data_IF_463715388157
#
_entry.id   IF_463715388157
#
_cell.length_a   1.000
_cell.length_b   1.000
_cell.length_c   1.000
_cell.angle_alpha   90.00
_cell.angle_beta   90.00
_cell.angle_gamma   90.00
#
_symmetry.space_group_name_H-M   'P 1'
#
loop_
_entity.id
_entity.type
_entity.pdbx_description
1 polymer ?
#
# COMPACT_ATOMS: atom_id res chain seq x y z
N UNK A 1 14.57 -7.24 103.32
CA UNK A 1 13.63 -8.11 102.80
C UNK A 1 12.98 -6.84 101.91
N UNK A 2 13.43 -6.87 100.26
CA UNK A 2 13.22 -6.06 99.75
C UNK A 2 12.85 -6.41 98.63
N UNK A 3 11.28 -6.16 98.40
CA UNK A 3 10.14 -6.67 96.92
C UNK A 3 10.58 -5.93 95.71
N UNK A 4 10.98 -6.91 94.87
CA UNK A 4 11.13 -6.93 93.53
C UNK A 4 10.13 -6.46 92.48
N UNK A 5 10.10 -4.85 92.00
CA UNK A 5 9.14 -4.31 91.22
C UNK A 5 9.15 -5.23 89.64
N UNK A 6 8.07 -5.58 89.00
CA UNK A 6 8.38 -5.98 87.72
C UNK A 6 7.53 -5.18 86.47
N UNK A 7 8.91 -4.33 86.11
CA UNK A 7 7.70 -3.68 85.04
C UNK A 7 7.49 -4.19 83.61
N UNK A 8 6.39 -4.30 83.54
CA UNK A 8 5.52 -4.79 82.25
C UNK A 8 5.59 -4.05 81.32
N UNK A 9 6.66 -3.87 80.27
CA UNK A 9 6.69 -2.63 79.20
C UNK A 9 5.94 -3.11 77.91
N UNK A 10 4.79 -2.64 77.50
CA UNK A 10 3.69 -3.39 76.53
C UNK A 10 4.63 -2.50 75.10
N UNK A 11 4.91 -3.65 74.34
CA UNK A 11 5.43 -3.05 72.95
C UNK A 11 4.44 -2.59 72.02
N UNK A 12 3.50 -1.58 71.43
CA UNK A 12 2.90 -1.16 70.89
C UNK A 12 3.31 -1.86 69.29
N UNK A 13 2.78 -2.44 68.43
CA UNK A 13 3.75 -2.81 66.76
C UNK A 13 2.72 -1.69 66.34
N UNK A 14 3.04 -0.79 65.67
CA UNK A 14 2.93 0.21 64.75
C UNK A 14 2.62 -0.39 63.29
N UNK A 15 1.44 -1.02 62.92
CA UNK A 15 1.58 -1.83 61.58
C UNK A 15 1.11 -0.23 60.70
N UNK A 16 2.12 -0.18 59.86
CA UNK A 16 2.43 0.93 58.73
C UNK A 16 1.34 0.19 57.61
N UNK A 17 0.43 0.82 57.23
CA UNK A 17 -0.28 0.16 56.26
C UNK A 17 1.16 0.43 54.67
N UNK A 18 1.25 -0.98 54.19
CA UNK A 18 2.46 -0.61 53.04
C UNK A 18 0.95 -0.26 51.67
N UNK A 19 1.36 0.99 51.61
CA UNK A 19 0.40 1.37 50.30
C UNK A 19 0.87 1.10 48.92
N UNK A 20 0.39 -0.11 48.40
CA UNK A 20 0.73 -0.59 46.96
C UNK A 20 0.66 0.91 46.29
N UNK A 21 1.65 1.49 45.94
CA UNK A 21 1.52 2.49 44.97
C UNK A 21 0.89 2.20 43.62
N UNK A 22 -0.35 2.75 43.16
CA UNK A 22 -0.76 2.11 41.86
C UNK A 22 0.44 2.88 41.09
N UNK A 23 1.10 2.17 40.34
CA UNK A 23 1.78 2.39 39.65
C UNK A 23 1.20 3.19 38.39
N UNK A 24 1.16 4.61 38.14
CA UNK A 24 1.00 5.60 37.41
C UNK A 24 1.86 4.87 35.73
N UNK A 25 1.28 4.24 35.30
CA UNK A 25 1.80 3.76 33.60
C UNK A 25 1.87 5.17 33.07
N UNK A 26 3.89 4.82 33.01
CA UNK A 26 4.21 6.57 32.38
C UNK A 26 3.91 6.62 31.15
N UNK A 27 3.36 7.65 30.35
CA UNK A 27 3.01 7.40 29.47
C UNK A 27 4.33 7.14 28.08
N UNK A 28 4.11 6.19 27.26
CA UNK A 28 5.54 5.58 26.61
C UNK A 28 5.93 6.99 25.41
N UNK A 29 7.15 6.96 26.33
CA UNK A 29 7.69 7.82 25.66
C UNK A 29 8.31 7.43 24.38
N UNK A 30 7.63 7.41 23.63
CA UNK A 30 7.42 6.65 21.78
C UNK A 30 7.45 8.01 21.02
N UNK A 31 8.48 7.92 20.27
CA UNK A 31 9.49 7.83 19.79
C UNK A 31 10.94 8.58 20.50
N UNK A 32 11.70 7.95 20.92
CA UNK A 32 12.72 8.21 22.09
C UNK A 32 14.35 8.20 20.59
N UNK A 33 14.28 7.89 19.59
CA UNK A 33 15.20 7.66 18.63
C UNK A 33 14.79 7.96 17.10
N UNK A 34 15.43 7.76 16.49
CA UNK A 34 15.08 8.18 14.92
C UNK A 34 14.14 6.67 14.58
N UNK A 35 13.48 6.74 13.36
CA UNK A 35 12.88 6.08 13.18
C UNK A 35 13.06 5.60 11.51
N UNK A 36 12.79 4.79 11.20
CA UNK A 36 13.43 4.39 9.94
C UNK A 36 12.05 3.53 8.86
N UNK A 37 11.52 3.94 7.86
CA UNK A 37 11.11 3.15 6.42
C UNK A 37 11.66 3.00 5.71
N UNK A 38 11.34 1.53 5.66
CA UNK A 38 12.30 0.90 4.55
C UNK A 38 10.96 0.89 3.74
N UNK A 39 11.85 1.36 2.04
CA UNK A 39 10.37 1.34 1.46
C UNK A 39 10.88 0.54 -0.22
N UNK A 40 9.73 -0.23 -0.15
CA UNK A 40 9.72 -1.37 -1.57
C UNK A 40 10.04 -0.67 -2.60
N UNK A 41 10.19 0.43 -2.70
CA UNK A 41 9.95 1.44 -4.26
C UNK A 41 11.16 1.74 -4.47
N UNK A 42 11.71 2.27 -5.88
CA UNK A 42 12.76 2.88 -6.04
C UNK A 42 12.73 4.57 -5.45
N UNK A 43 13.75 4.89 -5.19
CA UNK A 43 13.76 6.46 -5.22
C UNK A 43 13.11 7.23 -6.06
N UNK A 44 12.36 8.10 -5.94
CA UNK A 44 12.31 9.60 -6.72
C UNK A 44 10.59 9.05 -7.50
N UNK A 45 10.32 7.64 -7.18
CA UNK A 45 9.00 7.19 -7.49
C UNK A 45 7.84 7.57 -7.17
N UNK A 46 6.69 8.15 -7.22
CA UNK A 46 5.08 8.59 -6.66
C UNK A 46 5.35 7.54 -5.23
N UNK A 47 5.36 6.87 -5.01
CA UNK A 47 5.54 5.83 -3.87
C UNK A 47 6.65 6.24 -2.77
N UNK A 48 7.48 6.78 -3.40
CA UNK A 48 8.53 7.27 -2.84
C UNK A 48 8.32 8.55 -2.14
N UNK A 49 7.25 9.59 -3.13
CA UNK A 49 7.50 10.82 -2.82
C UNK A 49 6.06 11.08 -1.43
N UNK A 50 5.38 9.82 -1.89
CA UNK A 50 4.32 9.50 -0.79
C UNK A 50 4.91 9.36 0.72
N UNK A 51 5.90 8.60 0.95
CA UNK A 51 6.55 7.40 2.08
C UNK A 51 7.36 9.03 2.85
N UNK A 52 7.79 10.05 1.78
CA UNK A 52 8.81 10.71 2.08
C UNK A 52 8.01 11.68 2.53
N UNK A 53 6.97 11.98 2.32
CA UNK A 53 5.89 13.31 2.67
C UNK A 53 5.15 12.55 4.22
N UNK A 54 4.80 11.44 4.40
CA UNK A 54 4.21 11.12 5.32
C UNK A 54 5.73 11.08 6.49
N UNK A 55 6.72 10.87 6.48
CA UNK A 55 8.33 10.74 7.24
C UNK A 55 8.20 11.92 7.79
N UNK A 56 8.22 13.12 6.81
CA UNK A 56 8.85 14.56 7.03
C UNK A 56 8.03 14.91 8.10
N UNK A 57 6.13 14.94 7.99
CA UNK A 57 5.29 15.16 9.13
C UNK A 57 5.64 14.74 9.79
N UNK A 58 5.59 12.94 10.01
CA UNK A 58 6.19 12.45 11.79
C UNK A 58 6.76 13.04 12.08
N UNK A 59 8.29 13.34 11.16
CA UNK A 59 9.32 13.99 12.08
C UNK A 59 8.75 15.71 12.42
N UNK A 60 7.98 16.26 11.78
CA UNK A 60 7.70 17.56 12.61
C UNK A 60 7.07 17.30 13.82
N UNK A 61 6.06 16.22 13.81
CA UNK A 61 4.95 15.96 15.36
C UNK A 61 5.87 15.53 16.01
N UNK A 62 6.93 14.61 15.87
CA UNK A 62 7.47 13.48 17.34
C UNK A 62 8.68 14.70 17.37
N UNK A 63 9.77 15.29 16.73
CA UNK A 63 10.56 16.09 17.21
C UNK A 63 11.57 14.83 16.86
N UNK A 64 11.09 13.67 16.61
CA UNK A 64 12.63 12.66 16.15
C UNK A 64 13.20 12.32 14.63
N UNK A 65 13.88 12.34 13.75
CA UNK A 65 14.27 11.58 12.70
C UNK A 65 13.65 10.67 12.17
N UNK A 66 12.48 10.89 11.19
CA UNK A 66 11.96 9.46 10.31
C UNK A 66 12.56 9.56 8.78
N UNK A 67 13.16 8.95 8.29
CA UNK A 67 13.72 8.11 7.29
C UNK A 67 13.65 7.29 6.82
N UNK A 68 13.13 7.71 5.63
CA UNK A 68 13.02 6.32 4.25
C UNK A 68 14.40 6.05 3.60
N UNK A 69 14.25 4.62 3.81
CA UNK A 69 15.24 3.73 3.09
C UNK A 69 14.76 3.13 1.86
N UNK A 70 15.08 3.27 0.59
CA UNK A 70 14.45 2.51 -0.21
C UNK A 70 15.49 0.91 -0.59
N UNK A 71 14.55 -0.15 -0.65
CA UNK A 71 15.12 -1.21 -0.77
C UNK A 71 14.40 -1.90 -2.24
N UNK A 72 14.38 -1.66 -3.16
CA UNK A 72 13.70 -2.31 -4.43
C UNK A 72 14.38 -3.28 -4.89
N UNK A 73 13.45 -4.27 -5.21
CA UNK A 73 13.63 -5.36 -5.98
C UNK A 73 12.95 -6.49 -5.09
N UNK A 74 12.39 -7.68 -6.58
CA UNK A 74 11.30 -9.05 -6.47
C UNK A 74 10.27 -8.50 -6.10
N UNK A 75 9.45 -7.66 -6.77
CA UNK A 75 7.82 -7.16 -5.93
C UNK A 75 7.91 -6.86 -4.93
N UNK A 76 9.09 -6.33 -4.29
CA UNK A 76 8.81 -6.07 -2.98
C UNK A 76 9.60 -6.67 -1.69
N UNK A 77 9.50 -8.53 -2.36
CA UNK A 77 10.30 -9.35 -1.45
C UNK A 77 11.69 -8.89 -0.31
N UNK A 78 12.46 -8.10 -1.34
CA UNK A 78 13.67 -7.63 -0.29
C UNK A 78 13.39 -6.82 0.61
N UNK A 79 12.37 -6.00 0.97
CA UNK A 79 12.54 -4.59 1.71
C UNK A 79 11.36 -5.56 2.66
N UNK A 80 10.27 -6.08 2.31
CA UNK A 80 9.11 -7.36 3.19
C UNK A 80 10.40 -8.19 4.65
N UNK A 81 11.36 -8.87 3.60
CA UNK A 81 12.07 -9.88 4.43
C UNK A 81 13.36 -9.20 5.49
N UNK A 82 13.47 -7.85 4.96
CA UNK A 82 14.07 -6.92 5.87
C UNK A 82 13.79 -6.15 7.26
N UNK A 83 12.23 -6.16 6.66
CA UNK A 83 11.24 -5.69 7.96
C UNK A 83 10.65 -6.70 8.68
N UNK A 84 10.42 -7.47 8.17
CA UNK A 84 10.07 -8.63 8.85
C UNK A 84 11.56 -9.85 10.12
N UNK A 85 12.68 -9.27 9.85
CA UNK A 85 13.12 -9.74 10.51
C UNK A 85 14.24 -9.03 11.40
N UNK A 86 12.95 -7.58 11.38
CA UNK A 86 13.63 -6.74 12.14
C UNK A 86 13.01 -6.41 13.53
N UNK A 87 13.75 -5.74 14.74
CA UNK A 87 13.34 -5.78 16.37
C UNK A 87 11.48 -5.32 15.94
N UNK A 88 10.58 -5.58 17.18
CA UNK A 88 9.54 -4.95 17.17
C UNK A 88 9.12 -4.47 17.95
N UNK A 89 10.18 -3.19 17.90
CA UNK A 89 9.84 -1.74 18.83
C UNK A 89 9.63 -0.74 18.08
N UNK A 90 9.13 -0.77 17.21
CA UNK A 90 8.35 0.34 16.78
C UNK A 90 9.24 1.37 15.54
N UNK A 91 10.61 0.86 15.69
CA UNK A 91 11.26 1.92 14.76
C UNK A 91 11.83 1.59 13.58
N UNK A 92 11.97 0.28 12.61
CA UNK A 92 11.42 0.02 11.94
C UNK A 92 10.36 -0.20 11.26
N UNK A 93 9.75 0.44 10.18
CA UNK A 93 8.36 0.05 9.79
C UNK A 93 8.37 -0.32 8.26
N UNK A 94 7.10 -0.79 7.66
CA UNK A 94 7.54 -1.18 6.38
C UNK A 94 6.40 -0.14 5.69
N UNK A 95 7.32 0.60 4.54
CA UNK A 95 6.02 1.18 3.46
C UNK A 95 5.65 0.15 2.19
N UNK A 96 4.38 -0.42 2.35
CA UNK A 96 4.18 -1.62 1.98
C UNK A 96 3.59 -1.25 1.11
N UNK A 97 2.86 -2.07 0.04
CA UNK A 97 1.56 -2.28 -1.23
C UNK A 97 0.96 -3.70 -1.31
N UNK A 98 -0.08 -3.58 -2.05
CA UNK A 98 -0.77 -5.09 -2.29
C UNK A 98 0.22 -6.20 -2.67
N UNK A 99 1.17 -5.43 -3.81
CA UNK A 99 2.09 -6.36 -4.48
C UNK A 99 2.54 -7.31 -3.17
N UNK A 100 3.76 -6.58 -1.84
CA UNK A 100 4.15 -7.87 -1.42
C UNK A 100 3.24 -8.51 -0.49
N UNK A 101 2.61 -8.26 0.37
CA UNK A 101 1.50 -8.77 1.40
C UNK A 101 0.66 -9.37 0.50
N UNK A 102 -0.12 -9.12 -0.43
CA UNK A 102 -1.47 -9.92 -1.10
C UNK A 102 -1.57 -10.74 -2.23
N UNK A 103 -0.68 -10.12 -3.06
CA UNK A 103 -0.19 -10.85 -4.40
C UNK A 103 1.19 -11.96 -4.52
N UNK A 104 1.97 -11.16 -3.55
CA UNK A 104 3.28 -11.95 -3.92
C UNK A 104 2.37 -13.26 -3.41
N UNK A 105 1.73 -13.63 -1.97
CA UNK A 105 1.76 -15.04 -1.24
C UNK A 105 1.06 -15.76 -2.53
N UNK A 106 0.36 -15.58 -3.30
CA UNK A 106 -0.32 -16.36 -4.61
C UNK A 106 0.01 -16.76 -5.53
N UNK A 107 1.38 -15.72 -5.77
CA UNK A 107 2.67 -16.44 -6.71
C UNK A 107 3.52 -17.25 -6.81
N UNK A 108 4.33 -17.16 -5.53
CA UNK A 108 5.30 -17.37 -5.15
C UNK A 108 5.16 -19.05 -3.90
N UNK A 109 5.47 -20.14 -4.26
CA UNK A 109 5.27 -21.17 -3.66
C UNK A 109 6.43 -21.05 -2.46
N UNK A 110 7.12 -20.12 -2.57
CA UNK A 110 8.01 -20.17 -1.02
C UNK A 110 8.57 -18.18 -1.07
N UNK A 111 8.19 -17.63 0.45
CA UNK A 111 8.41 -16.62 0.55
C UNK A 111 9.23 -16.52 2.03
N UNK A 112 10.67 -15.71 1.75
CA UNK A 112 11.40 -15.85 2.56
C UNK A 112 10.54 -15.08 4.05
N UNK A 113 9.22 -14.35 4.14
CA UNK A 113 8.66 -13.97 5.05
C UNK A 113 7.48 -14.38 4.91
N UNK A 114 5.90 -14.16 5.68
CA UNK A 114 5.00 -14.84 5.71
C UNK A 114 4.17 -13.79 6.00
N UNK A 115 3.36 -12.61 5.30
CA UNK A 115 2.51 -11.93 5.70
C UNK A 115 1.43 -11.57 6.29
N UNK A 116 0.89 -13.01 6.45
CA UNK A 116 0.02 -13.05 7.58
C UNK A 116 0.60 -12.78 9.05
N UNK A 117 1.28 -13.29 9.60
CA UNK A 117 2.31 -13.29 10.89
C UNK A 117 3.37 -12.27 10.89
N UNK A 118 4.26 -11.78 9.96
CA UNK A 118 5.06 -11.48 10.56
C UNK A 118 5.33 -9.67 10.33
N UNK A 119 3.96 -9.40 9.90
CA UNK A 119 3.56 -7.90 10.07
C UNK A 119 2.41 -7.64 10.74
N UNK A 120 2.59 -6.49 11.53
CA UNK A 120 1.24 -5.88 11.71
C UNK A 120 0.92 -4.60 11.17
N UNK A 121 -0.24 -4.60 10.89
CA UNK A 121 -1.01 -3.16 9.86
C UNK A 121 -0.77 -2.25 10.58
N UNK A 122 -0.56 -0.73 10.56
CA UNK A 122 -0.88 0.59 10.76
C UNK A 122 -1.98 0.95 10.44
N UNK A 123 -1.38 1.55 9.46
CA UNK A 123 -2.85 2.57 8.48
C UNK A 123 -2.14 2.26 6.84
N UNK A 124 -3.49 2.04 6.04
CA UNK A 124 -3.61 2.69 4.63
C UNK A 124 -3.27 4.19 4.68
N UNK A 125 -2.66 4.54 4.21
CA UNK A 125 -2.44 6.52 3.85
C UNK A 125 -2.82 6.65 2.60
N UNK A 126 -3.18 5.90 1.69
CA UNK A 126 -3.47 6.42 0.24
C UNK A 126 -3.81 5.45 -0.36
N UNK A 127 -5.15 5.41 -1.36
CA UNK A 127 -5.25 4.38 -2.72
C UNK A 127 -5.37 4.94 -3.48
N UNK A 128 -5.38 4.59 -4.87
CA UNK A 128 -5.58 4.31 -6.22
C UNK A 128 -6.03 3.32 -6.63
N UNK A 129 -6.87 4.15 -8.04
CA UNK A 129 -7.36 2.85 -8.65
C UNK A 129 -6.75 3.07 -10.46
N UNK A 130 -6.63 1.68 -10.97
CA UNK A 130 -6.22 1.53 -11.98
C UNK A 130 -7.32 2.26 -13.42
N UNK A 131 -6.83 2.72 -14.25
CA UNK A 131 -6.99 2.66 -15.81
C UNK A 131 -6.58 1.56 -17.15
N UNK A 132 -7.95 1.75 -17.61
CA UNK A 132 -7.04 1.05 -19.07
C UNK A 132 -7.15 2.31 -19.74
N UNK A 133 -5.87 2.56 -19.88
CA UNK A 133 -5.54 3.50 -21.09
C UNK A 133 -4.76 2.98 -22.40
N UNK A 134 -4.91 3.71 -23.40
CA UNK A 134 -4.65 2.89 -24.67
C UNK A 134 -4.08 4.82 -25.10
N UNK A 135 -2.67 4.22 -26.47
CA UNK A 135 -2.18 5.06 -27.52
C UNK A 135 -3.30 5.86 -27.77
N UNK A 136 -3.21 7.65 -27.80
CA UNK A 136 -3.91 8.10 -28.61
C UNK A 136 -4.37 7.82 -29.89
N UNK A 137 -3.10 7.03 -30.68
CA UNK A 137 -3.62 7.08 -32.20
C UNK A 137 -4.31 5.66 -32.55
N UNK A 138 -4.26 4.66 -31.42
CA UNK A 138 -5.73 3.86 -31.45
C UNK A 138 -7.13 4.40 -31.63
N UNK A 139 -7.71 3.63 -32.77
CA UNK A 139 -9.33 4.17 -32.97
C UNK A 139 -9.91 3.59 -32.57
N UNK A 140 -10.48 3.60 -30.98
CA UNK A 140 -10.67 2.85 -30.17
C UNK A 140 -11.40 4.24 -29.30
N UNK A 141 -12.54 4.37 -28.41
CA UNK A 141 -13.07 5.50 -28.02
C UNK A 141 -13.31 4.59 -26.44
N UNK A 142 -14.00 3.34 -26.25
CA UNK A 142 -14.37 3.05 -25.23
C UNK A 142 -14.08 1.30 -24.84
N UNK A 143 -14.50 0.59 -23.79
CA UNK A 143 -13.51 -0.84 -23.76
C UNK A 143 -14.35 -2.06 -24.75
N UNK A 144 -15.51 -1.48 -25.20
CA UNK A 144 -16.10 -2.35 -26.97
C UNK A 144 -15.25 -2.45 -27.87
N UNK A 145 -15.22 -0.93 -28.31
CA UNK A 145 -14.32 -0.70 -29.33
C UNK A 145 -12.90 -1.49 -29.05
N UNK A 146 -12.06 -1.27 -28.26
CA UNK A 146 -10.97 -1.92 -28.02
C UNK A 146 -10.55 -3.15 -27.99
N UNK A 147 -11.89 -3.91 -27.36
CA UNK A 147 -12.68 -5.45 -27.40
C UNK A 147 -12.51 -5.87 -28.90
N UNK A 148 -13.26 -5.32 -29.64
CA UNK A 148 -13.28 -5.92 -30.94
C UNK A 148 -12.18 -5.19 -32.29
N UNK A 149 -11.59 -4.39 -31.68
CA UNK A 149 -10.12 -4.02 -32.31
C UNK A 149 -9.15 -5.07 -32.16
N UNK A 150 -8.77 -5.61 -30.75
CA UNK A 150 -8.25 -6.66 -30.49
C UNK A 150 -8.12 -7.93 -31.22
N UNK A 151 -9.78 -8.16 -31.07
CA UNK A 151 -10.30 -9.43 -32.14
C UNK A 151 -10.36 -9.37 -33.48
N UNK A 152 -10.54 -8.09 -34.11
CA UNK A 152 -9.76 -8.03 -35.16
C UNK A 152 -8.31 -8.14 -35.74
N UNK A 153 -7.49 -7.85 -35.22
CA UNK A 153 -5.84 -7.68 -34.84
C UNK A 153 -5.33 -8.16 -34.32
N UNK A 154 -5.23 -9.67 -33.92
CA UNK A 154 -4.82 -10.95 -33.01
C UNK A 154 -3.31 -11.00 -32.78
N UNK A 155 -2.94 -10.68 -32.07
CA UNK A 155 -1.21 -10.56 -31.96
C UNK A 155 -1.42 -9.36 -31.89
N UNK A 156 -1.48 -8.18 -32.59
CA UNK A 156 -1.52 -6.80 -32.56
C UNK A 156 -0.95 -5.51 -31.68
N UNK A 157 -1.81 -5.91 -30.72
CA UNK A 157 -1.88 -5.68 -29.06
C UNK A 157 -0.78 -5.60 -28.08
N UNK A 158 -0.03 -4.82 -27.82
CA UNK A 158 0.19 -5.30 -26.51
C UNK A 158 -0.03 -4.43 -25.46
N UNK A 159 0.05 -5.38 -24.31
CA UNK A 159 0.06 -4.31 -22.89
C UNK A 159 1.30 -4.44 -21.82
N UNK A 160 1.72 -3.42 -21.65
CA UNK A 160 2.32 -2.94 -20.29
C UNK A 160 2.43 -3.20 -19.13
N UNK A 161 2.90 -3.81 -18.13
CA UNK A 161 2.79 -4.08 -16.73
C UNK A 161 4.23 -3.61 -16.06
N UNK A 162 4.23 -3.14 -14.60
CA UNK A 162 6.04 -3.17 -14.20
C UNK A 162 6.27 -4.24 -13.78
N UNK A 163 6.33 -5.73 -14.66
CA UNK A 163 6.82 -6.79 -14.20
C UNK A 163 5.96 -8.24 -13.96
N UNK A 164 6.23 -9.06 -14.21
CA UNK A 164 4.97 -10.12 -13.82
C UNK A 164 4.72 -10.09 -12.55
N UNK A 165 3.49 -10.17 -12.32
CA UNK A 165 2.48 -10.20 -11.03
C UNK A 165 2.73 -8.61 -10.58
N UNK A 166 2.66 -8.06 -11.25
CA UNK A 166 2.59 -6.86 -10.80
C UNK A 166 0.53 -6.90 -10.99
N UNK A 167 0.22 -5.60 -10.01
CA UNK A 167 -1.47 -5.41 -10.25
C UNK A 167 -1.45 -5.25 -11.71
N UNK A 168 -1.05 -3.81 -12.83
CA UNK A 168 -1.31 -3.90 -13.99
C UNK A 168 -1.06 -5.43 -14.59
N UNK A 169 -0.26 -6.83 -15.11
CA UNK A 169 0.13 -7.73 -15.33
C UNK A 169 -1.68 -8.54 -14.77
N UNK A 170 -1.73 -8.29 -13.52
CA UNK A 170 -2.97 -9.06 -12.89
C UNK A 170 -4.51 -8.84 -13.80
N UNK A 171 -3.90 -7.10 -13.81
CA UNK A 171 -5.40 -6.41 -14.79
C UNK A 171 -5.57 -7.10 -16.15
N UNK A 172 -4.25 -7.16 -16.94
CA UNK A 172 -4.60 -7.41 -18.17
C UNK A 172 -5.00 -8.92 -18.48
N UNK A 173 -4.57 -9.62 -17.61
CA UNK A 173 -5.02 -11.14 -17.55
C UNK A 173 -6.40 -11.43 -17.42
N UNK A 174 -6.83 -10.25 -16.46
CA UNK A 174 -8.19 -10.47 -16.08
C UNK A 174 -8.82 -10.06 -17.36
N UNK A 175 -8.55 -8.70 -17.49
CA UNK A 175 -9.13 -7.94 -19.18
C UNK A 175 -9.11 -9.24 -20.18
N UNK A 176 -8.33 -9.85 -20.41
CA UNK A 176 -7.85 -11.21 -21.25
C UNK A 176 -8.86 -11.99 -21.15
N UNK A 177 -8.97 -12.46 -20.16
CA UNK A 177 -10.11 -13.77 -19.98
C UNK A 177 -11.85 -13.16 -19.84
N UNK A 178 -12.25 -11.72 -19.26
CA UNK A 178 -13.03 -11.45 -18.70
C UNK A 178 -13.92 -11.23 -20.86
N UNK A 179 -13.03 -11.11 -21.63
CA UNK A 179 -13.32 -10.23 -23.18
C UNK A 179 -13.00 -11.06 -24.07
N UNK A 180 -12.02 -12.08 -23.81
CA UNK A 180 -11.09 -12.66 -25.27
C UNK A 180 -10.01 -11.77 -26.28
N UNK A 181 -9.75 -10.59 -25.63
CA UNK A 181 -8.88 -9.43 -26.55
C UNK A 181 -7.74 -9.86 -26.53
N UNK A 182 -7.06 -11.31 -25.61
CA UNK A 182 -5.54 -11.26 -26.41
C UNK A 182 -4.73 -10.33 -26.46
N UNK A 183 -4.28 -9.48 -25.87
CA UNK A 183 -3.46 -8.86 -25.42
C UNK A 183 -2.11 -9.24 -25.00
N UNK A 184 -0.66 -8.89 -25.30
CA UNK A 184 0.20 -9.72 -25.37
C UNK A 184 0.81 -8.66 -24.30
N UNK A 185 1.62 -9.58 -23.41
CA UNK A 185 2.11 -8.86 -21.97
C UNK A 185 3.27 -8.69 -22.69
N UNK A 186 3.73 -7.71 -22.40
CA UNK A 186 5.27 -6.92 -21.80
C UNK A 186 5.44 -6.21 -20.88
N UNK A 187 6.56 -7.07 -20.17
CA UNK A 187 6.74 -6.58 -18.77
C UNK A 187 7.64 -5.52 -19.08
N UNK A 188 7.95 -4.36 -17.98
CA UNK A 188 8.85 -3.06 -17.66
C UNK A 188 9.24 -3.00 -16.08
N UNK A 189 10.39 -2.39 -16.32
CA UNK A 189 10.91 -2.15 -14.65
C UNK A 189 10.07 -1.42 -13.76
N UNK A 190 9.07 -0.44 -14.81
CA UNK A 190 8.44 0.93 -13.71
C UNK A 190 7.58 1.90 -15.05
N UNK A 191 7.39 2.67 -14.28
CA UNK A 191 6.41 3.51 -14.96
C UNK A 191 7.40 4.51 -15.68
N UNK A 192 8.67 4.76 -15.29
CA UNK A 192 9.77 5.66 -16.02
C UNK A 192 10.22 4.44 -17.48
N UNK A 193 9.87 3.63 -17.90
CA UNK A 193 9.91 3.04 -18.70
C UNK A 193 8.86 2.69 -19.83
N UNK A 194 7.63 2.21 -19.07
CA UNK A 194 6.36 2.16 -19.79
C UNK A 194 5.95 2.97 -20.55
N UNK A 195 5.79 4.37 -19.68
CA UNK A 195 5.00 5.73 -20.55
C UNK A 195 6.01 5.88 -21.30
N UNK A 196 7.37 5.91 -21.68
CA UNK A 196 7.58 6.30 -23.44
C UNK A 196 7.34 4.81 -24.24
N UNK A 197 7.49 3.94 -23.69
CA UNK A 197 7.18 2.77 -24.46
C UNK A 197 5.98 2.80 -25.11
N UNK A 198 4.42 3.46 -24.56
CA UNK A 198 3.64 3.85 -24.70
C UNK A 198 3.24 4.84 -25.83
N UNK A 199 3.94 6.09 -25.45
CA UNK A 199 4.27 7.43 -26.20
C UNK A 199 5.23 6.65 -27.64
N UNK A 200 6.00 5.55 -27.80
CA UNK A 200 6.79 5.20 -28.95
C UNK A 200 5.46 4.51 -29.76
N UNK A 201 4.77 3.50 -29.43
CA UNK A 201 4.15 2.36 -30.04
C UNK A 201 4.50 1.15 -29.83
N UNK A 202 5.13 1.22 -29.25
CA UNK A 202 5.77 -0.43 -28.39
C UNK A 202 5.41 -1.18 -27.97
N UNK A 203 3.86 -0.48 -27.09
CA UNK A 203 2.98 -0.81 -26.25
C UNK A 203 1.83 0.27 -26.62
N UNK A 204 0.20 -0.74 -26.71
CA UNK A 204 -0.77 0.14 -27.27
C UNK A 204 -1.84 0.23 -26.35
N UNK A 205 -1.35 -0.89 -24.61
CA UNK A 205 -2.50 -0.80 -23.88
C UNK A 205 -1.95 -0.54 -22.44
N UNK A 206 -2.22 0.27 -21.76
CA UNK A 206 -1.74 0.04 -19.93
C UNK A 206 -2.81 0.04 -18.90
N UNK A 207 -2.82 -0.75 -18.30
CA UNK A 207 -3.38 -1.08 -16.69
C UNK A 207 -2.43 -0.35 -15.88
N UNK A 208 -3.13 0.94 -15.57
CA UNK A 208 -2.44 1.89 -14.36
C UNK A 208 -3.25 2.80 -13.45
N UNK A 209 -2.61 3.45 -12.38
CA UNK A 209 -3.25 4.42 -11.86
C UNK A 209 -3.22 6.11 -12.87
N UNK A 210 -3.88 6.61 -12.96
CA UNK A 210 -3.52 8.06 -13.54
C UNK A 210 -2.90 8.76 -13.47
N UNK A 211 -2.38 8.90 -12.76
CA UNK A 211 -1.09 9.93 -12.12
C UNK A 211 -0.03 10.38 -12.93
N UNK A 212 0.43 9.54 -13.40
CA UNK A 212 1.69 9.70 -14.38
C UNK A 212 1.34 9.64 -15.95
N UNK A 213 0.15 9.42 -16.60
CA UNK A 213 -0.34 8.81 -17.68
C UNK A 213 -0.96 10.68 -18.01
N UNK A 214 -1.63 10.87 -16.76
CA UNK A 214 -2.78 12.07 -16.97
C UNK A 214 -2.53 13.22 -17.65
N UNK A 215 -1.44 14.15 -17.48
CA UNK A 215 -0.63 15.10 -18.37
C UNK A 215 -0.85 14.83 -19.97
N UNK A 216 -0.59 13.51 -20.07
CA UNK A 216 -0.63 12.83 -21.66
C UNK A 216 -2.40 12.61 -21.94
N UNK A 217 -3.27 12.45 -21.16
CA UNK A 217 -4.53 12.12 -21.69
C UNK A 217 -4.79 13.71 -21.69
N UNK A 218 -4.64 14.16 -20.88
CA UNK A 218 -4.78 15.72 -21.01
C UNK A 218 -4.73 16.52 -22.72
N UNK A 219 -3.09 15.97 -22.97
CA UNK A 219 -2.93 16.18 -24.17
C UNK A 219 -3.31 15.62 -25.47
N UNK A 220 -4.04 14.76 -24.68
CA UNK A 220 -4.64 13.70 -26.25
C UNK A 220 -3.73 12.74 -26.98
N UNK A 221 -2.71 12.62 -26.34
CA UNK A 221 -1.18 11.60 -26.81
C UNK A 221 -1.38 10.35 -26.27
N UNK A 222 -2.45 10.10 -25.02
CA UNK A 222 -3.14 8.77 -24.38
C UNK A 222 -4.47 8.90 -24.34
N UNK A 223 -5.14 8.31 -24.33
CA UNK A 223 -6.46 7.95 -23.73
C UNK A 223 -7.00 7.19 -22.58
N UNK A 224 -7.72 7.51 -21.67
CA UNK A 224 -8.37 6.49 -20.88
C UNK A 224 -9.63 6.22 -21.05
N UNK A 225 -10.12 4.81 -20.88
CA UNK A 225 -11.12 4.05 -21.92
C UNK A 225 -12.01 3.74 -20.38
N UNK A 226 -11.62 3.30 -19.94
CA UNK A 226 -12.32 3.02 -18.02
C UNK A 226 -11.65 3.25 -16.97
N UNK A 227 -12.18 3.11 -16.05
CA UNK A 227 -11.69 3.53 -14.60
C UNK A 227 -11.88 2.20 -13.85
N UNK A 228 -11.61 1.87 -13.35
CA UNK A 228 -11.46 0.37 -12.85
C UNK A 228 -12.14 0.50 -11.09
N UNK A 229 -12.54 1.56 -10.76
CA UNK A 229 -13.65 1.49 -9.90
C UNK A 229 -15.29 1.87 -9.51
N UNK A 230 -15.70 2.12 -8.60
CA UNK A 230 -17.09 1.65 -8.45
C UNK A 230 -17.71 3.02 -8.97
N UNK A 231 -16.86 4.33 -9.18
CA UNK A 231 -17.69 5.56 -9.66
C UNK A 231 -16.55 6.03 -10.11
N UNK A 232 -16.93 6.92 -11.17
CA UNK A 232 -16.07 7.59 -11.86
C UNK A 232 -15.10 8.75 -10.98
N UNK A 233 -13.69 9.15 -11.81
CA UNK A 233 -12.73 9.52 -10.46
C UNK A 233 -12.87 11.31 -11.01
N UNK A 234 -12.58 12.17 -10.09
CA UNK A 234 -12.93 13.54 -10.25
C UNK A 234 -11.59 13.77 -11.31
N UNK A 235 -10.50 13.81 -11.28
CA UNK A 235 -9.84 13.82 -12.24
C UNK A 235 -9.73 13.45 -13.44
N UNK A 236 -10.60 12.52 -13.80
CA UNK A 236 -11.25 11.99 -15.14
C UNK A 236 -12.68 11.71 -15.18
N UNK A 237 -13.38 12.77 -14.95
CA UNK A 237 -15.18 13.29 -14.95
C UNK A 237 -15.57 12.53 -16.23
N UNK A 238 -15.04 12.21 -17.63
CA UNK A 238 -15.80 11.92 -18.56
C UNK A 238 -15.42 10.45 -19.10
N UNK A 239 -14.36 9.79 -18.19
CA UNK A 239 -14.41 8.27 -18.41
C UNK A 239 -15.19 7.39 -17.39
N UNK A 240 -15.86 6.48 -18.39
CA UNK A 240 -16.84 5.86 -17.48
C UNK A 240 -15.86 4.93 -16.81
N UNK A 241 -16.75 4.38 -15.86
CA UNK A 241 -16.49 3.31 -15.02
C UNK A 241 -16.08 2.19 -15.90
N UNK A 242 -15.42 0.99 -15.71
CA UNK A 242 -15.58 -0.95 -16.70
C UNK A 242 -16.64 -1.04 -16.38
N UNK A 243 -17.47 -0.80 -14.80
CA UNK A 243 -18.80 -1.28 -14.75
C UNK A 243 -19.98 -0.51 -15.74
N UNK A 244 -20.42 0.19 -15.57
CA UNK A 244 -21.20 1.15 -16.70
C UNK A 244 -20.91 0.62 -17.96
N UNK A 245 -19.40 0.33 -18.59
CA UNK A 245 -19.31 -0.42 -19.99
C UNK A 245 -19.60 -1.75 -20.02
N UNK A 246 -20.10 -2.35 -18.80
CA UNK A 246 -20.53 -3.92 -18.92
C UNK A 246 -19.26 -4.68 -18.38
N UNK A 247 -18.52 -4.15 -18.17
CA UNK A 247 -16.96 -5.19 -17.49
C UNK A 247 -17.51 -4.74 -16.09
N UNK A 248 -17.39 -6.12 -15.55
CA UNK A 248 -17.12 -6.26 -13.93
C UNK A 248 -15.48 -6.73 -13.51
N UNK A 249 -15.11 -5.53 -13.46
CA UNK A 249 -13.70 -5.30 -13.11
C UNK A 249 -13.58 -4.32 -12.07
N UNK A 250 -13.17 -4.44 -10.93
CA UNK A 250 -12.14 -3.43 -10.12
C UNK A 250 -10.43 -3.99 -9.91
N UNK A 251 -9.53 -2.54 -9.58
CA UNK A 251 -8.22 -3.00 -9.70
C UNK A 251 -7.92 -1.39 -8.80
N UNK A 252 -7.61 -1.59 -7.90
CA UNK A 252 -7.00 -0.92 -6.91
C UNK A 252 -5.72 -1.40 -6.07
N UNK A 253 -4.90 -0.12 -5.80
CA UNK A 253 -3.93 -0.69 -5.43
C UNK A 253 -3.72 0.63 -3.85
N UNK A 254 -2.83 0.29 -2.91
CA UNK A 254 -2.97 0.62 -1.83
C UNK A 254 -1.40 1.21 -1.11
N UNK A 255 -0.95 2.25 -1.13
CA UNK A 255 0.23 2.69 0.16
C UNK A 255 -0.32 2.62 1.21
N UNK A 256 0.52 1.89 2.22
CA UNK A 256 0.36 2.16 3.30
C UNK A 256 1.48 1.55 4.42
N UNK A 257 1.55 1.57 6.02
CA UNK A 257 2.27 1.13 6.52
C UNK A 257 1.92 0.22 7.30
N UNK A 258 3.21 -0.90 7.72
CA UNK A 258 3.53 -1.56 8.57
C UNK A 258 4.33 -1.90 9.63
N UNK A 259 4.29 -2.46 10.78
CA UNK A 259 5.61 -3.03 11.41
C UNK A 259 6.15 -4.37 11.18
N UNK A 260 6.60 -4.91 12.07
CA UNK A 260 7.07 -5.76 12.16
C UNK A 260 5.91 -6.74 13.53
N UNK A 261 5.53 -8.15 12.92
CA UNK A 261 4.43 -8.69 14.29
C UNK A 261 5.34 -8.71 15.69
N UNK A 262 4.38 -8.29 16.29
CA UNK A 262 4.57 -8.00 18.23
C UNK A 262 5.32 -6.70 18.33
N UNK A 263 5.04 -6.06 17.32
CA UNK A 263 4.84 -4.15 18.30
C UNK A 263 3.56 -4.17 18.90
N UNK A 264 4.31 -3.38 20.19
CA UNK A 264 3.50 -3.09 21.19
C UNK A 264 2.09 -2.30 20.61
N UNK A 265 0.92 -2.69 20.99
CA UNK A 265 -0.22 -2.23 20.40
C UNK A 265 -0.56 -0.60 20.45
N UNK A 266 -0.19 -0.22 21.27
CA UNK A 266 0.28 1.26 21.74
C UNK A 266 1.19 2.29 21.39
N UNK A 267 2.00 1.20 20.28
CA UNK A 267 2.82 1.50 19.13
C UNK A 267 2.27 1.88 18.06
N UNK A 268 1.85 0.76 17.56
CA UNK A 268 0.91 0.63 16.74
C UNK A 268 -0.43 1.70 16.26
N UNK A 269 -1.20 2.10 17.75
CA UNK A 269 -1.94 3.13 17.57
C UNK A 269 -1.83 4.43 17.82
N UNK A 270 -0.43 4.69 17.96
CA UNK A 270 0.25 6.13 18.27
C UNK A 270 0.57 5.95 16.98
N UNK A 271 1.25 5.17 15.60
CA UNK A 271 1.55 5.69 14.57
C UNK A 271 0.39 6.18 13.91
N UNK A 272 -0.36 4.86 13.85
CA UNK A 272 -1.89 5.06 13.14
C UNK A 272 -2.69 6.05 13.15
N UNK A 273 -3.09 6.67 14.27
CA UNK A 273 -3.68 7.55 14.52
C UNK A 273 -2.79 9.22 13.90
N UNK A 274 -1.63 9.01 14.03
CA UNK A 274 -0.82 10.49 13.51
C UNK A 274 -0.31 10.43 11.85
N UNK A 275 -0.79 8.90 11.27
CA UNK A 275 -1.10 8.71 9.88
C UNK A 275 -2.44 9.28 9.05
N UNK A 276 -3.32 8.65 10.06
CA UNK A 276 -4.54 9.08 9.96
C UNK A 276 -4.81 10.65 9.88
N UNK A 277 -4.17 11.09 10.75
CA UNK A 277 -4.59 12.86 10.92
C UNK A 277 -3.39 13.43 9.38
N UNK A 278 -2.37 12.95 9.04
CA UNK A 278 -1.92 13.57 8.29
C UNK A 278 -2.23 13.11 6.65
N UNK A 279 -2.52 11.88 6.64
CA UNK A 279 -3.50 11.67 5.12
C UNK A 279 -4.45 12.35 5.05
N UNK A 280 -5.71 12.53 6.04
CA UNK A 280 -6.63 13.46 6.22
C UNK A 280 -6.40 14.75 6.20
N UNK A 281 -5.62 15.35 6.37
CA UNK A 281 -5.02 16.84 6.40
C UNK A 281 -5.38 17.26 4.84
N UNK A 282 -6.54 18.69 4.66
CA UNK A 282 -6.19 19.47 3.50
C UNK A 282 -5.04 19.43 2.80
N UNK A 283 -3.60 19.77 3.58
CA UNK A 283 -2.65 20.19 3.13
C UNK A 283 -1.90 19.27 2.48
N UNK A 284 -2.35 17.98 2.96
CA UNK A 284 -1.30 16.45 2.45
C UNK A 284 -2.06 16.08 1.41
N UNK A 285 -3.81 16.34 1.37
CA UNK A 285 -3.90 15.91 0.32
C UNK A 285 -3.86 16.89 -1.02
N UNK A 286 -4.12 18.02 -1.13
CA UNK A 286 -3.70 19.05 -1.89
C UNK A 286 -2.64 18.59 -2.59
N UNK A 287 -1.33 18.67 -1.46
CA UNK A 287 0.01 18.73 -2.15
C UNK A 287 0.28 17.46 -2.74
N UNK A 288 0.05 16.48 -2.24
CA UNK A 288 0.87 15.20 -2.41
C UNK A 288 -0.18 14.05 -3.05
N UNK A 289 -1.60 13.97 -2.84
CA UNK A 289 -2.31 13.47 -3.21
C UNK A 289 -2.94 13.20 -4.33
N UNK A 290 -3.97 14.51 -4.22
CA UNK A 290 -4.93 15.07 -5.49
C UNK A 290 -4.53 15.30 -7.00
N UNK A 291 -3.72 15.76 -7.31
CA UNK A 291 -2.97 16.16 -8.21
C UNK A 291 -2.22 14.20 -9.02
N UNK A 292 -1.91 13.64 -8.50
CA UNK A 292 -1.65 12.51 -8.65
C UNK A 292 -2.96 11.19 -8.88
N UNK A 293 -4.11 12.18 -8.52
CA UNK A 293 -5.54 10.94 -8.32
C UNK A 293 -5.10 10.07 -7.49
N UNK A 294 -4.75 10.40 -6.19
CA UNK A 294 -4.92 9.79 -5.27
C UNK A 294 -6.21 9.81 -4.22
N UNK A 295 -7.31 8.72 -3.42
CA UNK A 295 -7.43 9.23 -2.52
C UNK A 295 -6.83 8.63 -1.12
N UNK A 296 -6.89 10.23 -0.28
CA UNK A 296 -6.79 9.62 1.00
C UNK A 296 -7.60 8.64 2.17
N UNK A 297 -6.51 7.78 2.84
CA UNK A 297 -7.90 6.89 3.61
C UNK A 297 -7.76 7.16 4.99
N UNK A 298 -6.49 6.94 5.44
CA UNK A 298 -5.44 7.25 7.21
C UNK A 298 -6.80 6.08 7.83
N UNK A 299 -6.39 4.58 7.46
CA UNK A 299 -7.48 3.93 8.14
C UNK A 299 -7.33 3.25 9.63
N UNK A 300 -7.78 3.07 10.11
CA UNK A 300 -7.37 2.40 11.17
C UNK A 300 -6.81 1.09 11.47
N UNK A 301 -6.15 0.55 12.50
CA UNK A 301 -4.95 -0.95 11.97
C UNK A 301 -6.16 -1.98 11.75
N UNK A 302 -7.32 -2.10 12.29
CA UNK A 302 -8.25 -2.90 12.38
C UNK A 302 -9.05 -3.11 11.00
N UNK A 303 -9.27 -1.64 10.31
CA UNK A 303 -9.94 -1.58 8.89
C UNK A 303 -8.56 -2.28 8.15
N UNK A 304 -7.80 -1.97 8.06
CA UNK A 304 -6.33 -2.33 7.22
C UNK A 304 -6.40 -4.19 7.33
N UNK A 305 -6.47 -4.21 8.63
CA UNK A 305 -6.28 -6.10 9.09
C UNK A 305 -7.50 -6.62 7.85
N UNK A 306 -8.65 -5.72 7.89
CA UNK A 306 -9.97 -6.85 7.48
C UNK A 306 -10.03 -6.24 5.69
N UNK A 307 -9.05 -4.91 5.25
CA UNK A 307 -8.89 -5.23 3.62
C UNK A 307 -8.04 -6.30 3.53
N UNK A 308 -6.80 -5.94 4.19
CA UNK A 308 -6.04 -7.07 3.82
C UNK A 308 -6.48 -8.67 3.52
N UNK A 309 -7.71 -8.85 4.93
CA UNK A 309 -7.83 -10.18 4.10
C UNK A 309 -9.13 -10.53 3.10
N UNK A 310 -9.75 -9.61 2.48
CA UNK A 310 -10.22 -9.70 1.43
C UNK A 310 -9.22 -9.57 0.46
N UNK A 311 -8.82 -8.75 0.46
CA UNK A 311 -6.74 -8.74 -1.04
C UNK A 311 -6.80 -9.80 -1.33
N UNK A 312 -6.28 -11.00 0.56
CA UNK A 312 -5.48 -12.51 0.09
C UNK A 312 -6.77 -12.97 -0.86
N UNK A 313 -7.96 -13.37 -0.43
CA UNK A 313 -8.88 -14.03 -1.35
C UNK A 313 -8.99 -13.70 -2.93
N UNK A 314 -9.23 -11.88 -2.71
CA UNK A 314 -9.62 -11.73 -4.48
C UNK A 314 -8.15 -11.94 -5.35
N UNK A 315 -6.77 -11.65 -4.58
CA UNK A 315 -5.64 -11.39 -5.31
C UNK A 315 -5.12 -13.61 -5.51
N UNK A 316 -5.83 -14.29 -4.47
CA UNK A 316 -5.18 -15.94 -4.97
C UNK A 316 -5.90 -16.27 -5.95
N UNK A 317 -7.54 -15.64 -6.46
CA UNK A 317 -8.35 -15.65 -7.50
C UNK A 317 -8.23 -15.27 -8.31
N UNK A 318 -7.23 -14.30 -8.68
CA UNK A 318 -7.17 -13.69 -9.74
C UNK A 318 -5.57 -14.22 -10.15
N UNK A 319 -4.74 -14.50 -9.68
CA UNK A 319 -3.37 -14.88 -9.66
C UNK A 319 -3.59 -16.21 -10.45
N UNK A 320 -4.67 -17.45 -9.64
CA UNK A 320 -5.22 -18.65 -10.37
C UNK A 320 -5.59 -18.77 -11.72
N UNK A 321 -6.37 -17.87 -11.86
CA UNK A 321 -7.08 -17.41 -12.78
C UNK A 321 -6.43 -16.99 -14.30
N UNK A 322 -5.08 -15.67 -14.13
CA UNK A 322 -4.65 -15.39 -14.97
C UNK A 322 -3.48 -16.30 -15.12
N UNK A 323 -3.04 -18.03 -14.17
CA UNK A 323 -2.73 -18.70 -14.70
C UNK A 323 -0.81 -18.35 -14.35
N UNK A 324 -0.43 -17.45 -13.71
CA UNK A 324 0.46 -16.60 -12.92
C UNK A 324 1.40 -17.14 -12.17
N UNK A 325 2.13 -18.09 -12.36
CA UNK A 325 3.47 -18.43 -11.20
C UNK A 325 4.69 -18.14 -11.43
N UNK A 326 5.01 -17.91 -10.40
CA UNK A 326 6.89 -17.59 -10.04
C UNK A 326 7.28 -18.32 -9.50
N UNK A 327 8.66 -18.94 -9.46
CA UNK A 327 9.63 -19.87 -8.88
C UNK A 327 10.26 -18.97 -7.71
#
# INVERSE_FOLDING_TARGET
>A
MQRRNFNKSIATALSIPFIHGLGLAQPMAYPEKPIKIINMFPAGGLADSISRAVAQRLSQTWGQPVVVENRPGANGIIAADAVAKSPADGYTLFWANDAAISINPAMYEKLPYNPQSDFSPISVVAETVECLIVSGDLPVGNVRELVQYAKTNPGKLNYGSFGKGSLAHLSGEAFNNATGANLVHIPFKGVAEVIPAMLSGQIQVLFTAQGAPLQFIKTGKLKALAVFSQSRQATLPNVATAREQGLAMEARAWFGLMAPAKTAPEIISKIAGEVANISRSKEFREKVLDDVGLAAVGSSPAEFASMLRGDRDKYAKQVKAANVKLE
#
